data_IF_063097270428
#
_entry.id   IF_063097270428
#
_cell.length_a   1.000
_cell.length_b   1.000
_cell.length_c   1.000
_cell.angle_alpha   90.00
_cell.angle_beta   90.00
_cell.angle_gamma   90.00
#
_symmetry.space_group_name_H-M   'P 1'
#
loop_
_entity.id
_entity.type
_entity.pdbx_description
1 polymer ?
#
# COMPACT_ATOMS: atom_id res chain seq x y z
N UNK A 1 -27.92 4.76 6.49
CA UNK A 1 -28.26 6.17 6.82
C UNK A 1 -28.48 6.79 7.90
N UNK A 2 -29.37 6.67 8.50
CA UNK A 2 -29.86 7.54 10.06
C UNK A 2 -28.81 6.97 11.21
N UNK A 3 -28.19 5.49 11.20
CA UNK A 3 -27.98 5.51 12.40
C UNK A 3 -26.20 5.64 12.09
N UNK A 4 -25.56 6.08 10.85
CA UNK A 4 -24.32 6.17 9.85
C UNK A 4 -24.05 7.73 10.83
N UNK A 5 -25.18 8.86 10.51
CA UNK A 5 -25.38 10.09 10.22
C UNK A 5 -25.37 10.15 11.98
N UNK A 6 -25.44 9.65 13.02
CA UNK A 6 -25.55 9.55 14.44
C UNK A 6 -24.05 9.37 14.91
N UNK A 7 -22.88 8.68 14.57
CA UNK A 7 -21.70 8.75 14.77
C UNK A 7 -20.56 9.77 13.87
N UNK A 8 -20.92 10.20 12.83
CA UNK A 8 -20.48 10.96 11.91
C UNK A 8 -20.77 11.93 11.59
N UNK A 9 -22.01 13.20 11.89
CA UNK A 9 -21.97 14.11 11.55
C UNK A 9 -22.61 14.80 13.47
N UNK A 10 -21.21 15.06 14.00
CA UNK A 10 -21.24 15.50 15.27
C UNK A 10 -22.11 16.83 15.50
N UNK A 11 -22.35 17.64 14.65
CA UNK A 11 -22.50 18.27 14.44
C UNK A 11 -24.15 19.05 13.81
N UNK A 12 -24.70 17.67 13.63
CA UNK A 12 -26.24 17.23 14.27
C UNK A 12 -26.95 18.21 12.75
N UNK A 13 -26.22 18.44 11.69
CA UNK A 13 -26.96 18.67 10.61
C UNK A 13 -27.96 18.81 10.07
N UNK A 14 -28.87 19.12 8.88
CA UNK A 14 -29.72 18.73 8.51
C UNK A 14 -29.09 18.64 7.07
N UNK A 15 -29.62 17.88 6.03
CA UNK A 15 -28.98 17.23 4.75
C UNK A 15 -29.98 16.99 3.94
N UNK A 16 -30.07 17.90 2.85
CA UNK A 16 -30.74 18.14 1.57
C UNK A 16 -30.80 16.75 0.99
N UNK A 17 -32.07 15.86 0.33
CA UNK A 17 -32.21 14.81 -1.04
C UNK A 17 -32.88 15.19 -1.67
N UNK A 18 -32.67 14.31 -3.06
CA UNK A 18 -32.78 14.47 -4.26
C UNK A 18 -34.10 14.45 -4.28
N UNK A 19 -35.47 14.02 -3.12
CA UNK A 19 -36.69 13.63 -3.24
C UNK A 19 -37.53 15.06 -3.06
N UNK A 20 -39.06 14.67 -3.24
CA UNK A 20 -39.79 15.63 -3.78
C UNK A 20 -41.17 15.16 -3.51
N UNK A 21 -41.59 15.18 -2.42
CA UNK A 21 -43.21 14.85 -1.70
C UNK A 21 -44.22 15.46 -2.41
N UNK A 22 -44.90 14.44 -3.15
CA UNK A 22 -46.18 14.74 -4.05
C UNK A 22 -47.13 15.31 -3.19
N UNK A 23 -47.68 15.91 -2.56
CA UNK A 23 -49.07 16.15 -1.58
C UNK A 23 -50.39 15.77 -2.06
N UNK A 24 -50.14 15.18 -3.46
CA UNK A 24 -51.96 15.38 -3.96
C UNK A 24 -52.11 13.79 -4.39
N UNK A 25 -51.55 12.39 -3.93
CA UNK A 25 -52.15 11.23 -3.15
C UNK A 25 -50.95 10.01 -2.69
N UNK A 26 -51.75 9.34 -1.54
CA UNK A 26 -50.61 8.49 -1.00
C UNK A 26 -49.13 8.59 -0.44
N UNK A 27 -48.60 10.45 -0.02
CA UNK A 27 -47.67 10.28 -0.10
C UNK A 27 -46.32 9.68 -0.20
N UNK A 28 -46.47 9.67 -1.90
CA UNK A 28 -45.29 9.29 -2.77
C UNK A 28 -44.12 10.34 -2.87
N UNK A 29 -43.12 9.94 -2.07
CA UNK A 29 -41.68 10.51 -2.46
C UNK A 29 -41.09 10.12 -3.81
N UNK A 30 -40.81 11.50 -4.99
CA UNK A 30 -40.71 11.17 -6.64
C UNK A 30 -38.58 11.74 -6.19
N UNK A 31 -37.98 10.87 -6.86
CA UNK A 31 -36.68 10.87 -6.65
C UNK A 31 -35.71 12.16 -7.90
N UNK A 32 -34.81 12.82 -8.31
CA UNK A 32 -34.90 13.05 -9.45
C UNK A 32 -34.24 12.41 -10.65
N UNK A 33 -34.16 11.09 -10.24
CA UNK A 33 -34.05 10.18 -10.96
C UNK A 33 -35.50 9.75 -11.77
N UNK A 34 -36.55 10.29 -11.26
CA UNK A 34 -38.11 9.69 -11.56
C UNK A 34 -38.37 8.23 -11.05
N UNK A 35 -37.72 7.61 -9.99
CA UNK A 35 -38.23 6.75 -9.11
C UNK A 35 -39.04 7.24 -8.02
N UNK A 36 -40.16 6.23 -7.69
CA UNK A 36 -41.09 6.93 -6.73
C UNK A 36 -40.77 5.73 -5.14
N UNK A 37 -41.43 6.10 -4.27
CA UNK A 37 -41.19 5.49 -3.01
C UNK A 37 -42.45 5.86 -2.09
N UNK A 38 -43.24 4.92 -1.97
CA UNK A 38 -44.54 4.64 -1.61
C UNK A 38 -44.26 4.28 -0.57
N UNK A 39 -45.32 4.23 1.01
CA UNK A 39 -45.45 3.19 2.26
C UNK A 39 -44.61 4.08 3.14
N UNK A 40 -44.79 5.18 2.77
CA UNK A 40 -43.46 6.00 4.07
C UNK A 40 -44.26 5.89 6.27
N UNK A 41 -43.08 5.13 6.46
CA UNK A 41 -44.74 5.05 7.98
C UNK A 41 -44.26 6.14 8.87
N UNK A 42 -45.88 6.89 9.27
CA UNK A 42 -45.35 8.11 9.96
C UNK A 42 -43.89 8.19 11.45
N UNK A 43 -43.81 7.33 11.59
CA UNK A 43 -42.47 7.38 12.88
C UNK A 43 -41.06 7.30 12.14
N UNK A 44 -40.98 7.58 10.65
CA UNK A 44 -40.22 8.05 9.98
C UNK A 44 -39.85 9.20 9.81
N UNK A 45 -41.09 10.02 10.19
CA UNK A 45 -41.44 11.49 10.02
C UNK A 45 -41.01 12.19 10.95
N UNK A 46 -40.50 13.68 11.44
CA UNK A 46 -41.08 14.78 12.06
C UNK A 46 -42.11 14.86 12.62
N UNK A 47 -42.55 14.79 13.38
CA UNK A 47 -44.39 15.38 13.79
C UNK A 47 -44.31 17.08 13.32
N UNK A 48 -43.42 17.84 13.44
CA UNK A 48 -43.64 19.29 13.48
C UNK A 48 -43.33 19.47 12.01
N UNK A 49 -44.20 19.13 11.13
CA UNK A 49 -44.77 18.98 9.58
C UNK A 49 -45.29 20.99 9.33
N UNK A 50 -44.93 22.03 9.90
CA UNK A 50 -45.53 22.76 9.59
C UNK A 50 -44.62 23.62 8.48
N UNK A 51 -44.49 23.15 7.59
CA UNK A 51 -43.99 24.29 6.60
C UNK A 51 -44.22 23.19 5.12
N UNK A 52 -44.90 24.68 4.13
CA UNK A 52 -45.39 24.42 3.33
C UNK A 52 -44.77 24.02 1.88
N UNK A 53 -44.04 23.41 2.49
CA UNK A 53 -42.78 22.82 0.90
C UNK A 53 -42.11 21.57 1.13
N UNK A 54 -42.26 20.99 -0.17
CA UNK A 54 -42.32 19.85 -1.25
C UNK A 54 -41.02 18.99 -0.81
N UNK A 55 -39.61 19.35 -0.54
CA UNK A 55 -38.21 19.28 -0.43
C UNK A 55 -38.08 18.17 0.85
N UNK A 56 -37.72 16.90 0.35
CA UNK A 56 -37.39 16.02 1.84
C UNK A 56 -36.03 16.33 1.65
N UNK A 57 -35.87 16.23 2.90
CA UNK A 57 -34.41 16.69 4.12
C UNK A 57 -34.36 15.66 5.18
N UNK A 58 -33.56 15.21 5.84
CA UNK A 58 -32.93 14.56 6.75
C UNK A 58 -32.45 15.20 8.20
N UNK A 59 -33.31 15.26 9.05
CA UNK A 59 -33.07 16.37 10.03
C UNK A 59 -32.59 15.14 11.36
N UNK A 60 -31.99 15.83 12.21
CA UNK A 60 -31.82 15.62 13.66
C UNK A 60 -33.10 15.49 15.15
N UNK A 61 -33.74 14.60 15.13
CA UNK A 61 -34.51 15.15 15.99
C UNK A 61 -34.74 13.86 17.21
N UNK A 62 -34.35 14.52 18.59
CA UNK A 62 -34.42 13.63 19.56
C UNK A 62 -33.06 12.66 19.33
N UNK A 63 -33.02 11.79 19.29
CA UNK A 63 -32.37 10.42 19.18
C UNK A 63 -31.28 9.97 18.04
N UNK A 64 -32.10 10.64 17.10
CA UNK A 64 -32.24 9.98 15.65
C UNK A 64 -31.99 10.40 14.16
N UNK A 65 -31.67 10.65 13.74
CA UNK A 65 -32.20 11.16 12.32
C UNK A 65 -33.21 11.00 11.43
N UNK A 66 -34.25 11.82 10.99
CA UNK A 66 -36.22 11.33 10.72
C UNK A 66 -35.93 12.33 9.40
N UNK A 67 -37.09 11.49 8.81
CA UNK A 67 -37.34 12.73 7.63
C UNK A 67 -38.07 13.65 7.83
N UNK A 68 -37.87 14.83 7.07
CA UNK A 68 -38.64 16.35 7.48
C UNK A 68 -38.62 16.89 5.90
N UNK A 69 -39.20 18.04 5.60
CA UNK A 69 -39.22 18.69 4.98
C UNK A 69 -39.25 20.10 5.46
N UNK A 70 -38.20 21.13 4.31
CA UNK A 70 -37.77 22.14 4.20
C UNK A 70 -37.66 23.33 3.17
N UNK A 71 -37.61 24.47 3.45
CA UNK A 71 -37.76 25.28 2.38
C UNK A 71 -36.10 24.90 1.42
N UNK A 72 -36.44 25.46 -0.03
CA UNK A 72 -35.20 24.89 -0.90
C UNK A 72 -33.86 26.54 -0.54
N UNK A 73 -35.16 27.08 0.00
CA UNK A 73 -33.51 28.64 0.39
C UNK A 73 -32.95 28.30 1.45
N UNK A 74 -33.23 27.36 2.48
CA UNK A 74 -32.14 26.98 3.61
C UNK A 74 -30.19 26.22 2.97
N UNK A 75 -29.46 26.97 3.23
CA UNK A 75 -28.38 26.08 2.68
C UNK A 75 -27.86 24.92 4.21
N UNK A 76 -27.72 23.97 2.96
CA UNK A 76 -27.63 22.48 4.02
C UNK A 76 -26.90 21.92 2.91
N UNK A 77 -26.37 20.59 3.73
CA UNK A 77 -25.61 19.82 2.94
C UNK A 77 -26.06 19.02 2.35
N UNK A 78 -25.68 18.43 0.97
CA UNK A 78 -26.46 17.67 0.14
C UNK A 78 -25.94 16.85 0.47
N UNK A 79 -26.94 15.48 0.20
CA UNK A 79 -26.16 13.56 -0.21
C UNK A 79 -26.47 13.21 -1.46
N UNK A 80 -25.57 13.02 -1.82
CA UNK A 80 -25.46 12.47 -3.21
C UNK A 80 -26.06 11.04 -3.44
N UNK A 81 -26.79 10.71 -4.30
CA UNK A 81 -27.35 9.53 -4.55
C UNK A 81 -26.31 8.56 -5.72
N UNK A 82 -25.88 7.53 -5.98
CA UNK A 82 -25.06 7.39 -7.19
C UNK A 82 -25.51 5.91 -7.15
N UNK A 83 -25.88 5.25 -8.88
CA UNK A 83 -26.21 3.75 -9.11
C UNK A 83 -25.24 3.25 -8.08
N UNK A 84 -26.07 2.08 -7.71
CA UNK A 84 -24.58 0.98 -7.45
C UNK A 84 -23.47 0.56 -8.43
N UNK A 85 -24.11 0.30 -9.65
CA UNK A 85 -23.32 -0.12 -10.75
C UNK A 85 -22.33 1.13 -11.07
N UNK A 86 -22.79 2.31 -10.47
CA UNK A 86 -21.43 3.23 -11.01
C UNK A 86 -20.67 3.39 -10.02
N UNK A 87 -20.79 2.78 -9.02
CA UNK A 87 -19.93 3.20 -7.43
C UNK A 87 -18.32 3.00 -7.60
N UNK A 88 -17.75 2.73 -8.73
CA UNK A 88 -16.74 2.13 -9.46
C UNK A 88 -15.78 3.76 -9.71
N UNK A 89 -16.52 4.32 -9.98
CA UNK A 89 -16.70 5.60 -10.55
C UNK A 89 -15.91 6.49 -9.71
N UNK A 90 -16.51 6.50 -8.37
CA UNK A 90 -15.97 6.57 -6.94
C UNK A 90 -14.24 6.90 -7.21
N UNK A 91 -13.56 7.87 -7.39
CA UNK A 91 -12.21 8.18 -6.91
C UNK A 91 -12.29 8.47 -5.58
N UNK A 92 -11.97 7.59 -4.68
CA UNK A 92 -11.26 7.67 -3.25
C UNK A 92 -10.09 8.31 -2.98
N UNK A 93 -9.92 9.58 -3.41
CA UNK A 93 -9.22 10.26 -2.96
C UNK A 93 -8.70 9.98 -1.22
N UNK A 94 -7.35 9.25 -1.68
CA UNK A 94 -7.18 9.07 0.05
C UNK A 94 -6.95 10.42 0.61
N UNK A 95 -7.80 10.74 1.77
CA UNK A 95 -7.98 11.84 2.57
C UNK A 95 -6.40 11.65 3.42
N UNK A 96 -5.68 12.41 2.82
CA UNK A 96 -4.38 12.62 3.51
C UNK A 96 -4.64 13.14 5.23
N UNK A 97 -3.42 13.34 5.48
CA UNK A 97 -3.08 14.17 6.94
C UNK A 97 -3.51 15.46 7.00
N UNK A 98 -3.50 16.20 5.81
CA UNK A 98 -3.90 17.92 5.41
C UNK A 98 -5.50 17.80 5.01
N UNK A 99 -6.30 16.81 5.02
CA UNK A 99 -7.93 17.16 5.10
C UNK A 99 -8.08 17.23 6.52
N UNK A 100 -8.96 18.81 5.91
CA UNK A 100 -9.34 20.06 7.21
C UNK A 100 -8.51 20.44 7.49
N UNK A 101 -7.16 20.94 7.25
CA UNK A 101 -6.20 21.66 7.77
C UNK A 101 -5.78 22.82 7.47
N UNK A 102 -5.64 23.62 7.87
CA UNK A 102 -5.05 25.46 7.90
C UNK A 102 -3.73 25.58 7.01
N UNK A 103 -3.31 24.12 7.10
CA UNK A 103 -1.61 24.00 6.46
C UNK A 103 -1.87 23.94 5.28
N UNK A 104 -1.10 25.54 4.20
CA UNK A 104 -0.61 25.51 2.68
C UNK A 104 0.28 24.27 2.06
N UNK A 105 1.07 24.30 3.23
CA UNK A 105 2.21 22.93 2.82
C UNK A 105 2.21 21.86 3.79
N UNK A 106 1.67 21.18 3.18
CA UNK A 106 1.24 18.95 3.90
C UNK A 106 2.80 18.67 5.27
N UNK A 107 4.38 19.60 4.67
CA UNK A 107 5.26 19.04 5.34
C UNK A 107 5.00 20.06 6.56
N UNK A 108 4.38 21.04 6.41
CA UNK A 108 4.12 21.74 8.11
C UNK A 108 3.20 21.20 9.28
N UNK A 109 2.58 19.98 8.66
CA UNK A 109 1.41 19.24 9.16
C UNK A 109 2.21 18.77 10.81
N UNK A 110 2.21 19.36 11.87
CA UNK A 110 2.68 19.07 13.11
C UNK A 110 2.66 17.20 12.89
N UNK A 111 3.38 16.26 13.42
CA UNK A 111 2.73 15.12 13.19
C UNK A 111 4.36 14.30 13.84
N UNK A 112 3.55 12.93 14.98
CA UNK A 112 5.39 12.05 15.21
C UNK A 112 5.77 11.34 14.23
N UNK A 113 7.05 10.76 14.60
CA UNK A 113 8.03 10.20 13.48
C UNK A 113 7.57 9.16 12.80
N UNK A 114 7.82 8.66 11.92
CA UNK A 114 7.05 7.52 11.34
C UNK A 114 8.13 7.26 10.13
N UNK A 115 9.03 6.32 10.33
CA UNK A 115 10.02 5.80 9.53
C UNK A 115 9.40 5.26 8.21
N UNK A 116 10.51 5.79 6.92
CA UNK A 116 10.37 5.43 5.57
C UNK A 116 11.18 4.52 5.48
N UNK A 117 12.62 4.69 6.43
CA UNK A 117 13.69 3.38 5.28
C UNK A 117 14.13 2.43 6.88
N UNK A 118 13.67 1.17 6.84
CA UNK A 118 14.04 0.50 7.99
C UNK A 118 15.43 0.01 7.64
N UNK A 119 16.26 -0.33 8.46
CA UNK A 119 17.62 -0.18 8.84
C UNK A 119 17.70 -1.99 8.39
N UNK A 120 19.15 -2.54 7.24
CA UNK A 120 18.69 -4.12 7.15
C UNK A 120 20.11 -4.73 7.89
N UNK A 121 19.89 -5.76 8.40
CA UNK A 121 21.09 -7.28 8.66
C UNK A 121 22.85 -6.35 7.70
N UNK A 122 23.60 -6.41 8.95
CA UNK A 122 25.25 -5.86 8.68
C UNK A 122 25.63 -6.74 8.50
N UNK A 123 26.59 -7.56 7.31
CA UNK A 123 27.80 -8.43 7.40
C UNK A 123 29.22 -7.39 7.29
N UNK A 124 29.78 -7.11 8.02
CA UNK A 124 31.11 -6.44 8.10
C UNK A 124 32.10 -7.17 7.59
N UNK A 125 32.52 -6.86 6.72
CA UNK A 125 34.20 -7.48 6.38
C UNK A 125 35.44 -7.34 7.27
N UNK A 126 36.35 -8.13 8.05
CA UNK A 126 37.15 -8.00 8.91
C UNK A 126 38.41 -7.64 8.16
N UNK A 127 38.53 -6.24 8.72
CA UNK A 127 39.62 -5.43 8.31
C UNK A 127 38.92 -3.86 7.45
N UNK A 128 37.60 -3.98 7.50
CA UNK A 128 37.01 -2.61 6.73
C UNK A 128 37.63 -1.51 8.22
N UNK A 129 37.86 -0.11 7.51
CA UNK A 129 38.11 0.84 8.37
C UNK A 129 36.77 1.76 8.70
N UNK A 130 35.56 1.22 8.41
CA UNK A 130 34.50 1.28 8.86
C UNK A 130 32.87 0.96 8.07
N UNK A 131 31.92 0.73 9.06
CA UNK A 131 30.82 0.09 8.76
C UNK A 131 29.66 1.07 8.76
N UNK A 132 28.54 1.01 8.31
CA UNK A 132 27.38 1.73 9.00
C UNK A 132 25.81 1.09 8.66
N UNK A 133 25.01 1.63 9.98
CA UNK A 133 23.66 0.75 9.29
C UNK A 133 22.79 2.59 9.93
N UNK A 134 21.31 2.43 8.70
CA UNK A 134 20.51 3.55 8.31
C UNK A 134 19.06 3.26 8.90
N UNK A 135 18.71 4.39 9.74
CA UNK A 135 16.92 4.03 9.63
C UNK A 135 16.93 5.56 9.44
N UNK A 136 15.76 6.05 8.38
CA UNK A 136 15.18 7.13 8.10
C UNK A 136 13.75 7.10 9.08
N UNK A 137 13.45 8.14 9.21
CA UNK A 137 12.01 8.78 10.21
C UNK A 137 11.91 10.34 9.40
N UNK A 138 10.52 10.28 8.93
CA UNK A 138 9.80 11.64 8.86
C UNK A 138 9.07 12.33 9.82
N UNK A 139 8.75 12.62 9.85
CA UNK A 139 8.33 13.71 11.38
C UNK A 139 8.48 14.96 11.63
N UNK A 140 7.21 16.07 12.18
CA UNK A 140 7.57 17.19 12.06
C UNK A 140 6.98 17.73 13.55
N UNK A 141 7.73 18.66 14.20
CA UNK A 141 9.49 18.57 14.21
C UNK A 141 10.42 17.27 13.39
N UNK A 142 11.42 17.50 13.18
CA UNK A 142 12.32 16.85 12.50
C UNK A 142 12.72 15.68 13.60
N UNK A 143 12.72 14.51 13.65
CA UNK A 143 13.08 13.57 14.28
C UNK A 143 14.85 13.53 15.31
N UNK A 144 14.76 13.18 16.05
CA UNK A 144 16.16 12.83 16.70
C UNK A 144 15.92 11.33 17.04
N UNK A 145 17.12 10.79 16.63
CA UNK A 145 18.07 9.10 16.61
C UNK A 145 18.79 8.44 17.31
N UNK A 146 18.51 7.84 18.22
CA UNK A 146 19.08 6.56 18.76
C UNK A 146 19.21 5.47 18.82
N UNK A 147 20.11 4.47 19.08
CA UNK A 147 20.67 3.63 18.77
C UNK A 147 20.57 2.71 19.60
N UNK A 148 20.20 1.29 19.72
CA UNK A 148 20.46 0.43 20.98
C UNK A 148 21.13 -0.87 20.87
N UNK A 149 21.82 -1.51 21.13
CA UNK A 149 22.25 -3.17 21.18
C UNK A 149 22.04 -3.55 22.44
N UNK A 150 21.38 -4.99 21.99
CA UNK A 150 21.19 -5.84 22.96
C UNK A 150 19.59 -5.77 23.03
N UNK A 151 18.52 -6.08 22.33
CA UNK A 151 17.19 -4.74 22.41
C UNK A 151 16.60 -4.62 23.32
N UNK A 152 16.48 -5.95 24.22
CA UNK A 152 15.98 -6.29 25.60
C UNK A 152 16.90 -5.31 26.41
N UNK A 153 18.21 -5.38 27.01
CA UNK A 153 18.79 -4.75 27.88
C UNK A 153 18.56 -3.13 27.58
N UNK A 154 18.04 -2.78 26.29
CA UNK A 154 18.26 -1.56 25.75
C UNK A 154 19.93 -0.59 25.94
N UNK A 155 21.13 -1.29 25.74
CA UNK A 155 21.87 -0.84 25.86
C UNK A 155 22.55 0.74 24.66
N UNK A 156 22.03 2.00 25.18
CA UNK A 156 22.42 3.01 24.12
C UNK A 156 23.62 2.86 23.24
N UNK A 157 23.72 2.89 21.92
CA UNK A 157 25.33 3.05 21.46
C UNK A 157 25.42 4.07 21.10
N UNK A 158 26.35 5.03 21.35
CA UNK A 158 26.68 6.89 21.62
C UNK A 158 28.01 6.88 21.44
N UNK A 159 28.41 8.05 20.57
CA UNK A 159 29.79 8.30 21.04
C UNK A 159 30.55 8.70 22.27
N UNK A 160 29.43 8.91 22.93
CA UNK A 160 29.83 9.48 24.52
C UNK A 160 30.20 7.93 25.29
N UNK A 161 29.53 6.75 25.19
CA UNK A 161 30.11 5.29 25.19
C UNK A 161 31.56 4.97 24.71
N UNK A 162 31.64 4.69 23.25
CA UNK A 162 32.73 4.22 22.76
C UNK A 162 32.52 5.65 21.39
N UNK A 163 33.41 5.67 21.65
CA UNK A 163 34.11 7.19 20.89
C UNK A 163 34.17 6.59 18.95
N UNK A 164 34.40 5.27 18.95
CA UNK A 164 33.96 5.19 17.60
C UNK A 164 32.62 4.88 17.09
N UNK A 165 31.86 5.27 17.93
CA UNK A 165 30.07 5.42 17.37
C UNK A 165 29.52 6.51 16.93
N UNK A 166 29.14 7.11 15.84
CA UNK A 166 28.88 8.36 15.74
C UNK A 166 27.12 8.32 15.01
N UNK A 167 26.45 8.50 15.69
CA UNK A 167 25.18 9.23 14.85
C UNK A 167 24.64 10.13 14.32
N UNK A 168 24.61 10.17 12.74
CA UNK A 168 24.05 11.51 12.06
C UNK A 168 23.10 11.11 11.32
N UNK A 169 21.84 11.65 11.39
CA UNK A 169 20.49 12.20 11.27
C UNK A 169 19.63 10.33 10.67
N UNK A 170 20.15 9.72 12.22
CA UNK A 170 19.91 7.89 11.51
C UNK A 170 20.38 7.13 11.02
N UNK A 171 21.72 7.19 10.78
CA UNK A 171 22.73 6.67 10.23
C UNK A 171 23.84 6.58 11.30
N UNK A 172 23.99 5.24 11.48
CA UNK A 172 24.90 4.69 12.86
C UNK A 172 26.42 4.59 11.98
N UNK A 173 27.33 5.18 12.24
CA UNK A 173 28.68 4.74 11.85
C UNK A 173 29.31 4.31 12.80
N UNK A 174 30.20 3.46 12.75
CA UNK A 174 31.20 2.46 13.55
C UNK A 174 32.40 2.51 12.78
N UNK A 175 33.46 3.21 13.75
CA UNK A 175 34.46 3.23 13.30
C UNK A 175 35.59 2.21 13.81
N UNK A 176 36.64 1.75 12.50
CA UNK A 176 37.07 0.49 12.95
C UNK A 176 36.54 -0.23 13.80
N UNK A 177 35.60 -1.42 13.37
CA UNK A 177 34.86 -2.14 13.92
C UNK A 177 34.95 -3.03 14.01
N UNK A 178 35.37 -4.24 15.19
CA UNK A 178 36.00 -5.19 16.05
C UNK A 178 34.82 -6.26 15.99
N UNK A 179 34.63 -7.62 15.77
CA UNK A 179 33.66 -8.82 15.72
C UNK A 179 32.99 -9.05 17.21
N UNK A 180 34.42 -9.16 18.22
CA UNK A 180 33.73 -9.52 19.66
C UNK A 180 33.49 -8.04 20.55
N UNK A 181 33.29 -6.42 19.66
CA UNK A 181 32.83 -6.05 20.28
C UNK A 181 31.53 -5.45 19.64
N UNK A 182 31.27 -5.32 18.38
CA UNK A 182 30.66 -4.68 17.75
C UNK A 182 29.52 -5.59 16.80
N UNK A 183 29.38 -7.13 17.13
CA UNK A 183 28.45 -8.30 16.83
C UNK A 183 27.39 -8.50 17.93
N UNK A 184 26.52 -8.04 17.50
CA UNK A 184 24.99 -8.04 17.79
C UNK A 184 23.67 -7.49 17.02
N UNK A 185 22.67 -7.72 18.01
CA UNK A 185 21.31 -6.90 17.64
C UNK A 185 21.06 -5.68 17.70
N UNK A 186 21.03 -4.79 16.86
CA UNK A 186 20.54 -3.45 16.93
C UNK A 186 19.89 -2.79 16.39
N UNK A 187 18.55 -2.28 17.40
CA UNK A 187 17.64 -1.09 17.06
C UNK A 187 18.03 0.01 17.09
N UNK A 188 17.13 0.76 16.21
CA UNK A 188 16.72 2.34 15.96
C UNK A 188 15.55 3.14 16.65
N UNK A 189 15.55 3.85 17.28
CA UNK A 189 14.52 4.92 17.73
C UNK A 189 14.76 6.23 17.14
N UNK A 190 13.66 6.23 16.47
CA UNK A 190 13.25 7.76 15.68
C UNK A 190 12.16 8.46 17.11
N UNK A 191 12.42 9.84 17.85
CA UNK A 191 11.41 10.24 18.03
C UNK A 191 11.48 11.65 18.33
N UNK A 192 10.22 12.57 18.30
CA UNK A 192 10.23 14.05 18.34
C UNK A 192 8.99 14.60 19.16
N UNK A 193 8.30 15.54 19.53
CA UNK A 193 7.55 15.85 20.66
C UNK A 193 6.18 15.85 20.85
N UNK A 194 5.59 14.49 19.61
CA UNK A 194 4.72 13.86 19.55
C UNK A 194 4.36 12.30 19.72
N UNK A 195 5.86 11.90 19.98
CA UNK A 195 5.84 10.58 20.19
C UNK A 195 7.55 9.89 19.88
N UNK A 196 7.63 8.46 19.87
CA UNK A 196 8.81 7.92 19.56
C UNK A 196 8.17 6.35 18.73
N UNK A 197 9.24 6.37 17.94
CA UNK A 197 8.55 4.97 17.02
C UNK A 197 10.29 3.99 16.65
N UNK A 198 10.16 2.98 17.23
CA UNK A 198 10.66 1.73 16.83
C UNK A 198 11.49 1.45 16.01
N UNK A 199 12.32 0.90 15.14
CA UNK A 199 12.41 0.59 13.94
C UNK A 199 12.29 -1.11 14.18
N UNK A 200 12.92 -2.36 13.03
CA UNK A 200 12.76 -3.37 12.91
C UNK A 200 14.60 -3.81 13.78
N UNK A 201 14.45 -5.12 14.57
CA UNK A 201 15.58 -5.38 15.10
C UNK A 201 16.01 -5.71 13.37
N UNK A 202 17.58 -5.23 13.37
CA UNK A 202 18.73 -5.16 12.57
C UNK A 202 19.89 -6.65 13.22
N UNK A 203 20.94 -7.64 12.66
CA UNK A 203 21.81 -7.70 13.16
C UNK A 203 23.04 -7.43 12.97
N UNK A 204 24.14 -7.21 13.28
CA UNK A 204 25.22 -6.89 12.72
C UNK A 204 26.50 -8.06 13.08
N UNK A 205 27.08 -8.91 11.92
CA UNK A 205 28.14 -9.74 12.13
C UNK A 205 29.20 -9.62 11.90
N UNK A 206 30.23 -10.49 11.85
CA UNK A 206 31.44 -10.00 10.74
C UNK A 206 31.66 -11.25 9.90
N UNK A 207 31.76 -10.95 8.65
CA UNK A 207 32.10 -11.88 7.69
C UNK A 207 34.14 -12.05 7.86
N UNK A 208 34.75 -13.54 7.33
CA UNK A 208 35.70 -13.54 7.13
C UNK A 208 35.85 -14.24 5.49
N UNK A 209 36.49 -13.18 4.61
CA UNK A 209 36.70 -13.85 3.17
C UNK A 209 38.36 -13.96 3.02
N UNK A 210 38.75 -15.38 3.33
CA UNK A 210 40.41 -15.39 2.80
C UNK A 210 40.47 -15.45 1.63
N UNK A 211 42.12 -15.18 1.47
CA UNK A 211 42.36 -15.12 0.28
C UNK A 211 42.21 -16.62 -0.46
N UNK A 212 42.12 -16.34 -2.48
CA UNK A 212 41.83 -17.50 -2.98
C UNK A 212 43.21 -18.19 -3.25
N UNK A 213 42.60 -19.76 -2.54
CA UNK A 213 43.53 -20.43 -2.87
C UNK A 213 44.81 -20.77 -4.48
N UNK A 214 45.99 -20.22 -4.01
CA UNK A 214 46.65 -20.12 -4.96
C UNK A 214 47.34 -21.37 -5.88
N UNK A 215 46.66 -22.21 -5.79
CA UNK A 215 46.49 -23.48 -6.46
C UNK A 215 46.57 -23.23 -8.22
N UNK A 216 47.34 -23.54 -8.75
CA UNK A 216 47.29 -23.53 -9.91
C UNK A 216 45.89 -24.61 -10.58
N UNK A 217 44.99 -24.18 -10.99
CA UNK A 217 43.72 -24.64 -11.63
C UNK A 217 44.40 -25.45 -12.63
N UNK A 218 44.52 -26.78 -12.70
CA UNK A 218 45.03 -27.63 -13.40
C UNK A 218 44.17 -28.07 -14.56
N UNK A 219 45.26 -28.13 -15.82
CA UNK A 219 44.23 -28.07 -17.46
C UNK A 219 43.43 -29.68 -17.45
N UNK A 220 42.44 -29.70 -18.20
CA UNK A 220 41.73 -30.41 -18.24
C UNK A 220 41.80 -30.61 -19.98
N UNK A 221 41.92 -32.05 -20.51
CA UNK A 221 42.02 -32.57 -21.44
C UNK A 221 40.83 -33.13 -21.60
N UNK A 222 40.03 -32.59 -22.29
CA UNK A 222 38.74 -33.07 -23.13
C UNK A 222 38.71 -33.16 -24.38
N UNK A 223 37.65 -33.62 -24.84
CA UNK A 223 37.77 -34.34 -26.43
C UNK A 223 36.65 -33.04 -27.08
N UNK A 224 36.96 -32.95 -28.50
CA UNK A 224 36.00 -31.79 -29.16
C UNK A 224 34.66 -32.36 -28.91
N UNK A 225 33.90 -31.47 -28.69
CA UNK A 225 32.09 -31.54 -28.62
C UNK A 225 31.73 -32.31 -27.09
N UNK A 226 32.68 -32.46 -26.29
CA UNK A 226 32.39 -32.71 -25.06
C UNK A 226 32.26 -31.61 -23.46
N UNK A 227 31.55 -31.47 -22.91
CA UNK A 227 31.52 -30.49 -21.93
C UNK A 227 32.86 -30.50 -20.44
N UNK A 228 33.28 -29.65 -20.62
CA UNK A 228 34.12 -29.61 -19.54
C UNK A 228 33.65 -28.93 -17.80
N UNK A 229 33.95 -29.80 -16.62
CA UNK A 229 33.27 -29.07 -15.58
C UNK A 229 34.46 -28.51 -14.65
N UNK A 230 34.88 -27.60 -14.84
CA UNK A 230 36.00 -26.38 -13.51
C UNK A 230 35.40 -26.76 -12.02
N UNK A 231 35.96 -27.54 -11.36
CA UNK A 231 35.67 -27.44 -9.95
C UNK A 231 36.45 -26.21 -9.09
N UNK A 232 35.71 -25.27 -8.75
CA UNK A 232 36.47 -24.02 -8.41
C UNK A 232 37.23 -24.41 -7.04
N UNK A 233 38.33 -24.17 -6.51
CA UNK A 233 38.99 -24.29 -5.02
C UNK A 233 37.79 -24.03 -4.15
N UNK A 234 37.39 -24.71 -3.33
CA UNK A 234 37.04 -24.46 -2.22
C UNK A 234 37.82 -23.43 -1.09
N UNK A 235 36.74 -21.94 -1.00
CA UNK A 235 37.39 -20.99 -0.33
C UNK A 235 36.96 -21.06 1.10
N UNK A 236 37.92 -20.85 2.13
CA UNK A 236 37.39 -20.58 3.52
C UNK A 236 37.10 -19.32 3.24
N UNK A 237 35.48 -19.34 3.70
CA UNK A 237 35.01 -17.92 4.13
C UNK A 237 33.80 -18.55 5.33
N UNK A 238 34.18 -17.67 6.45
CA UNK A 238 33.22 -16.78 7.27
C UNK A 238 32.17 -16.28 6.64
N UNK A 239 30.99 -16.42 6.44
CA UNK A 239 29.88 -16.07 7.00
C UNK A 239 29.21 -16.70 7.57
N UNK A 240 28.64 -16.35 9.14
CA UNK A 240 27.22 -16.21 9.22
C UNK A 240 26.22 -15.41 8.24
N UNK A 241 26.09 -15.65 7.44
CA UNK A 241 25.70 -14.91 6.04
C UNK A 241 24.23 -15.63 7.00
N UNK A 242 23.38 -14.76 7.67
CA UNK A 242 22.27 -14.78 7.76
C UNK A 242 21.06 -14.85 6.32
N UNK A 243 20.93 -16.08 5.46
CA UNK A 243 20.37 -16.63 4.60
C UNK A 243 18.88 -14.73 4.06
N UNK A 244 19.70 -14.37 3.22
CA UNK A 244 18.60 -13.57 3.05
C UNK A 244 17.25 -13.65 2.41
N UNK A 245 16.33 -13.87 3.67
CA UNK A 245 15.14 -13.80 3.26
C UNK A 245 14.43 -13.16 1.63
N UNK A 246 13.80 -13.73 0.98
CA UNK A 246 13.34 -13.45 -0.35
C UNK A 246 12.28 -12.14 0.01
N UNK A 247 12.57 -11.20 -0.69
CA UNK A 247 11.83 -9.99 -0.82
C UNK A 247 11.87 -9.49 -2.51
N UNK A 248 10.21 -9.44 -2.91
CA UNK A 248 10.17 -9.11 -4.25
C UNK A 248 10.16 -7.39 -4.27
N UNK A 249 11.55 -6.89 -5.26
CA UNK A 249 11.68 -5.82 -5.86
C UNK A 249 10.25 -4.85 -6.03
N UNK A 250 10.48 -3.51 -5.49
CA UNK A 250 9.67 -2.75 -5.66
C UNK A 250 8.67 -2.17 -7.00
N UNK A 251 9.26 -2.44 -8.15
CA UNK A 251 9.17 -2.49 -9.63
C UNK A 251 8.25 -3.82 -10.56
N UNK A 252 8.28 -4.36 -9.48
CA UNK A 252 7.27 -6.25 -9.50
C UNK A 252 6.20 -6.37 -8.89
N UNK A 253 5.14 -6.99 -9.34
CA UNK A 253 5.00 -7.63 -10.83
C UNK A 253 4.87 -6.55 -11.86
N UNK A 254 5.20 -6.20 -12.53
CA UNK A 254 5.50 -6.08 -14.09
C UNK A 254 4.80 -6.73 -14.91
N UNK A 255 3.63 -5.88 -15.97
CA UNK A 255 3.17 -6.58 -16.77
C UNK A 255 3.63 -6.13 -18.08
N UNK A 256 3.56 -6.73 -19.01
CA UNK A 256 3.43 -6.43 -20.32
C UNK A 256 2.76 -6.92 -21.49
N UNK A 257 2.31 -6.03 -22.25
CA UNK A 257 2.35 -5.03 -22.26
C UNK A 257 1.62 -3.92 -21.63
N UNK A 258 1.54 -2.84 -21.12
CA UNK A 258 1.19 -1.68 -19.97
C UNK A 258 0.28 -1.67 -20.38
N UNK A 259 -0.42 -1.70 -21.13
CA UNK A 259 -1.84 -1.65 -21.70
C UNK A 259 -2.24 -2.35 -22.60
N UNK A 260 -3.07 -3.53 -21.76
CA UNK A 260 -3.82 -5.01 -22.23
C UNK A 260 -4.57 -4.90 -23.13
N UNK A 261 -5.09 -5.15 -24.39
CA UNK A 261 -6.03 -5.81 -25.24
C UNK A 261 -6.57 -6.84 -25.49
N UNK A 262 -7.82 -7.44 -26.01
CA UNK A 262 -8.56 -8.15 -25.36
C UNK A 262 -7.81 -9.22 -26.86
N UNK A 263 -7.53 -10.50 -26.45
CA UNK A 263 -6.89 -11.37 -27.86
C UNK A 263 -5.05 -11.74 -27.61
N UNK A 264 -4.76 -10.29 -27.21
CA UNK A 264 -3.51 -10.33 -27.15
C UNK A 264 -2.49 -11.47 -26.04
N UNK A 265 -1.23 -11.23 -26.68
CA UNK A 265 -0.75 -12.39 -25.32
C UNK A 265 -0.02 -11.55 -24.63
N UNK A 266 0.03 -11.18 -23.31
CA UNK A 266 0.60 -10.65 -21.76
C UNK A 266 1.86 -11.71 -21.07
N UNK A 267 2.60 -11.21 -20.74
CA UNK A 267 3.61 -11.50 -19.53
C UNK A 267 3.07 -10.58 -18.27
N UNK A 268 3.43 -11.53 -17.04
CA UNK A 268 3.56 -10.78 -15.99
C UNK A 268 4.93 -11.37 -15.52
N UNK A 269 5.86 -10.97 -14.76
CA UNK A 269 7.05 -10.40 -14.65
C UNK A 269 7.30 -10.59 -12.96
N UNK A 270 7.50 -11.50 -12.37
CA UNK A 270 8.17 -11.27 -10.35
C UNK A 270 9.83 -11.46 -10.36
N UNK A 271 10.31 -10.63 -9.65
CA UNK A 271 11.64 -10.81 -9.30
C UNK A 271 11.83 -10.46 -7.79
N UNK A 272 12.54 -11.37 -7.26
CA UNK A 272 12.84 -11.34 -5.88
C UNK A 272 14.17 -11.51 -5.78
N UNK A 273 14.38 -10.63 -4.88
CA UNK A 273 16.23 -10.41 -4.13
C UNK A 273 16.39 -11.60 -2.72
N UNK A 274 17.31 -11.99 -2.84
CA UNK A 274 17.34 -13.25 -1.36
C UNK A 274 18.81 -14.47 -1.67
N UNK A 275 18.62 -15.03 -0.77
CA UNK A 275 19.88 -16.30 -0.98
C UNK A 275 19.43 -17.43 -1.95
N UNK A 276 19.51 -17.30 -3.34
CA UNK A 276 19.20 -18.46 -4.10
C UNK A 276 19.80 -19.99 -3.68
N UNK A 277 18.90 -20.92 -3.59
CA UNK A 277 17.65 -20.66 -5.14
C UNK A 277 16.38 -20.47 -4.48
N UNK A 278 15.44 -19.69 -5.44
CA UNK A 278 14.10 -18.99 -4.63
C UNK A 278 12.99 -19.84 -5.67
N UNK A 279 12.27 -20.46 -5.29
CA UNK A 279 11.18 -20.69 -5.95
C UNK A 279 10.09 -19.63 -6.06
N UNK A 280 9.16 -19.67 -7.18
CA UNK A 280 8.41 -18.97 -7.56
C UNK A 280 6.95 -19.56 -7.68
N UNK A 281 6.05 -19.15 -7.61
CA UNK A 281 4.30 -20.00 -7.52
C UNK A 281 3.31 -18.59 -7.78
N UNK A 282 2.51 -18.74 -8.31
CA UNK A 282 1.42 -18.06 -8.84
C UNK A 282 -0.01 -18.07 -8.71
N UNK A 283 -0.91 -17.42 -8.36
CA UNK A 283 -1.99 -17.12 -7.97
C UNK A 283 -2.91 -16.67 -8.66
N UNK A 284 -4.43 -16.60 -8.61
CA UNK A 284 -5.24 -16.03 -9.02
C UNK A 284 -6.79 -15.67 -7.73
N UNK A 285 -6.81 -14.51 -7.20
CA UNK A 285 -7.56 -14.51 -6.40
C UNK A 285 -8.92 -15.25 -7.05
N UNK A 286 -9.76 -15.69 -6.30
CA UNK A 286 -11.33 -16.16 -6.01
C UNK A 286 -11.64 -17.14 -7.41
N UNK A 287 -10.67 -17.49 -8.18
CA UNK A 287 -10.52 -18.07 -9.12
C UNK A 287 -9.53 -18.90 -9.34
N UNK A 288 -9.48 -20.11 -10.21
CA UNK A 288 -8.06 -20.94 -10.97
C UNK A 288 -7.80 -19.66 -11.67
N UNK A 289 -6.37 -20.11 -12.09
CA UNK A 289 -5.36 -20.18 -13.37
C UNK A 289 -6.16 -20.15 -14.52
N UNK A 290 -6.27 -19.33 -15.49
CA UNK A 290 -6.81 -19.70 -17.22
C UNK A 290 -5.82 -20.56 -17.62
N UNK A 291 -6.96 -21.78 -18.68
CA UNK A 291 -6.39 -22.70 -19.19
C UNK A 291 -5.30 -22.58 -19.83
N UNK A 292 -5.12 -21.16 -20.28
CA UNK A 292 -4.16 -20.86 -21.69
C UNK A 292 -2.65 -19.84 -20.91
N UNK A 293 -2.23 -20.43 -19.46
CA UNK A 293 -1.83 -19.65 -18.72
C UNK A 293 -0.44 -20.53 -19.35
N UNK A 294 1.13 -20.29 -19.17
CA UNK A 294 2.52 -20.84 -19.47
C UNK A 294 3.08 -20.20 -18.41
N UNK A 295 4.08 -21.02 -17.81
CA UNK A 295 5.18 -20.55 -16.84
C UNK A 295 6.75 -20.29 -17.60
N UNK A 296 7.37 -18.85 -17.26
CA UNK A 296 8.88 -19.60 -17.66
C UNK A 296 9.59 -19.14 -16.86
N UNK A 297 11.07 -19.58 -17.23
CA UNK A 297 12.34 -19.00 -16.40
C UNK A 297 11.88 -19.16 -14.82
N UNK A 298 12.18 -20.66 -14.77
CA UNK A 298 11.46 -21.40 -13.67
C UNK A 298 10.42 -20.44 -12.43
N UNK A 299 8.94 -20.39 -12.87
CA UNK A 299 8.01 -19.93 -12.78
C UNK A 299 8.40 -18.61 -12.68
N UNK A 300 9.00 -17.46 -13.13
CA UNK A 300 9.47 -16.18 -12.14
C UNK A 300 8.47 -15.13 -13.01
N UNK A 301 8.43 -15.87 -14.33
CA UNK A 301 7.08 -15.28 -15.11
C UNK A 301 6.11 -16.22 -15.82
N UNK A 302 5.06 -15.36 -15.90
CA UNK A 302 3.38 -16.30 -16.32
C UNK A 302 3.28 -15.44 -17.78
N UNK A 303 2.69 -16.33 -18.44
CA UNK A 303 2.39 -15.52 -19.92
C UNK A 303 0.88 -16.46 -20.08
N UNK A 304 -0.20 -15.59 -20.34
CA UNK A 304 -1.40 -15.80 -20.89
C UNK A 304 -1.53 -15.20 -22.08
N UNK A 305 -2.06 -16.26 -22.95
CA UNK A 305 -2.26 -15.98 -24.21
C UNK A 305 -3.76 -15.98 -24.88
N UNK A 306 -3.90 -15.18 -26.21
CA UNK A 306 -5.39 -15.05 -25.66
C UNK A 306 -6.54 -14.56 -25.02
N UNK A 307 -5.86 -13.37 -24.36
CA UNK A 307 -6.26 -12.75 -23.47
C UNK A 307 -8.25 -12.49 -23.66
N UNK A 308 -8.72 -12.95 -22.10
CA UNK A 308 -10.41 -12.58 -22.49
C UNK A 308 -10.31 -11.45 -21.20
N UNK A 309 -11.58 -11.01 -21.75
CA UNK A 309 -12.25 -9.91 -20.15
C UNK A 309 -12.35 -10.73 -19.20
N UNK A 310 -12.77 -11.75 -19.09
CA UNK A 310 -13.11 -12.76 -17.50
C UNK A 310 -11.78 -13.34 -17.27
N UNK A 311 -10.14 -12.69 -17.94
CA UNK A 311 -8.83 -12.89 -16.69
C UNK A 311 -8.78 -11.86 -15.95
N UNK A 312 -9.19 -10.38 -16.48
CA UNK A 312 -8.86 -9.38 -15.35
C UNK A 312 -9.26 -9.93 -14.14
N UNK A 313 -8.38 -9.01 -12.58
CA UNK A 313 -8.37 -9.59 -11.61
C UNK A 313 -7.07 -9.29 -11.01
N UNK A 314 -6.84 -10.12 -9.47
CA UNK A 314 -6.02 -10.12 -8.57
C UNK A 314 -4.54 -11.35 -8.99
N UNK A 315 -3.44 -11.02 -9.45
CA UNK A 315 -2.82 -12.14 -9.78
C UNK A 315 -1.78 -11.67 -8.46
N UNK A 316 -1.29 -13.10 -7.80
CA UNK A 316 0.01 -13.24 -6.69
C UNK A 316 0.62 -13.51 -7.23
N UNK A 317 1.97 -13.11 -7.18
CA UNK A 317 3.54 -13.74 -7.14
C UNK A 317 3.39 -14.14 -5.70
N UNK A 318 4.10 -15.49 -5.27
CA UNK A 318 4.80 -16.21 -4.38
C UNK A 318 6.02 -16.49 -4.09
N UNK A 319 7.04 -15.65 -3.63
CA UNK A 319 8.32 -16.03 -3.63
C UNK A 319 9.06 -17.54 -2.19
N UNK A 320 9.36 -18.37 -2.05
CA UNK A 320 9.74 -18.79 -1.27
C UNK A 320 11.54 -19.07 -1.30
N UNK A 321 11.96 -19.16 -0.19
CA UNK A 321 13.56 -19.68 0.29
C UNK A 321 13.63 -21.29 0.20
N UNK A 322 14.23 -21.49 -0.86
CA UNK A 322 14.90 -23.39 -0.96
C UNK A 322 15.64 -23.42 0.67
N UNK A 323 16.11 -22.65 1.60
CA UNK A 323 17.02 -22.57 3.09
C UNK A 323 15.89 -22.35 3.95
N UNK A 324 15.64 -20.69 4.11
CA UNK A 324 15.00 -20.36 5.35
C UNK A 324 13.33 -21.03 5.20
N UNK A 325 12.78 -21.62 4.47
CA UNK A 325 11.31 -21.79 3.75
C UNK A 325 10.54 -20.50 4.06
N UNK A 326 10.84 -19.73 4.52
CA UNK A 326 10.53 -18.44 4.34
C UNK A 326 10.00 -17.65 3.23
N UNK A 327 8.72 -17.17 3.32
CA UNK A 327 7.95 -17.09 1.88
C UNK A 327 7.73 -15.17 1.95
N UNK A 328 7.75 -14.44 0.95
CA UNK A 328 7.30 -13.16 0.26
C UNK A 328 6.49 -13.33 -0.80
N UNK A 329 4.70 -11.93 -0.79
CA UNK A 329 4.25 -12.68 -2.05
C UNK A 329 3.93 -10.80 -2.49
N UNK A 330 3.48 -10.93 -3.62
CA UNK A 330 3.06 -9.70 -3.96
C UNK A 330 2.17 -9.65 -5.24
N UNK A 331 0.69 -8.56 -4.91
CA UNK A 331 -0.34 -8.99 -5.76
C UNK A 331 0.12 -7.82 -6.87
N UNK A 332 -0.54 -7.48 -7.83
CA UNK A 332 -0.92 -6.97 -9.18
C UNK A 332 -2.30 -7.12 -9.57
N UNK A 333 -3.01 -5.80 -9.85
CA UNK A 333 -4.40 -5.88 -10.68
C UNK A 333 -4.04 -6.41 -12.22
N UNK A 334 -4.40 -6.78 -13.12
CA UNK A 334 -4.58 -7.12 -14.65
C UNK A 334 -5.73 -6.45 -14.97
N UNK A 335 -5.65 -5.44 -15.71
CA UNK A 335 -6.96 -4.56 -16.59
C UNK A 335 -6.46 -4.95 -17.65
N UNK A 336 -7.81 -5.12 -18.17
CA UNK A 336 -8.12 -5.68 -19.74
C UNK A 336 -8.92 -4.59 -20.21
N UNK A 337 -8.17 -3.81 -21.40
CA UNK A 337 -8.93 -2.96 -21.92
C UNK A 337 -9.70 -3.99 -23.63
N UNK A 338 -11.17 -3.53 -23.70
CA UNK A 338 -11.27 -4.13 -25.03
C UNK A 338 -12.00 -2.52 -25.65
N UNK A 339 -11.61 -2.91 -27.01
CA UNK A 339 -12.21 -1.94 -27.73
C UNK A 339 -13.59 -2.30 -28.65
N UNK A 340 -15.02 -1.42 -27.73
CA UNK A 340 -16.18 -1.87 -28.12
C UNK A 340 -16.24 -0.30 -28.89
N UNK A 341 -17.08 -1.37 -30.35
CA UNK A 341 -17.33 -0.23 -31.04
C UNK A 341 -18.75 0.16 -30.69
N UNK A 342 -18.81 1.25 -29.73
CA UNK A 342 -20.16 1.96 -29.81
C UNK A 342 -20.22 2.63 -31.24
N UNK A 343 -21.77 2.02 -31.62
CA UNK A 343 -22.18 3.36 -32.63
C UNK A 343 -22.66 4.26 -31.26
N UNK A 344 -22.04 5.39 -31.79
CA UNK A 344 -22.60 6.41 -30.81
C UNK A 344 -24.11 6.96 -31.06
N UNK A 345 -25.24 6.67 -30.47
CA UNK A 345 -26.26 7.53 -29.94
C UNK A 345 -25.89 8.70 -29.34
N UNK A 346 -26.20 9.88 -30.13
CA UNK A 346 -26.03 11.02 -29.96
C UNK A 346 -26.77 11.33 -28.46
N UNK A 347 -26.37 11.99 -27.61
CA UNK A 347 -27.07 12.67 -26.59
C UNK A 347 -26.49 14.49 -26.39
N UNK A 348 -26.64 15.55 -27.38
CA UNK A 348 -26.71 16.82 -26.89
C UNK A 348 -27.32 17.09 -25.61
N UNK A 349 -26.43 17.23 -24.33
CA UNK A 349 -27.10 18.89 -24.25
C UNK A 349 -25.63 19.51 -22.93
N UNK A 350 -25.65 20.62 -22.83
CA UNK A 350 -24.80 21.42 -21.89
C UNK A 350 -24.56 21.00 -21.07
N UNK A 351 -23.56 20.60 -20.06
CA UNK A 351 -23.22 21.27 -18.99
C UNK A 351 -22.01 22.42 -19.29
N UNK A 352 -22.23 23.23 -18.99
CA UNK A 352 -21.28 24.77 -18.59
C UNK A 352 -21.19 24.40 -16.96
N UNK A 353 -19.92 24.31 -16.69
CA UNK A 353 -19.10 24.37 -15.35
C UNK A 353 -19.74 24.99 -14.24
N UNK A 354 -19.28 23.93 -13.11
CA UNK A 354 -19.53 24.69 -11.53
C UNK A 354 -18.38 24.02 -11.02
N UNK A 355 -17.58 24.58 -10.14
CA UNK A 355 -16.52 24.42 -9.66
C UNK A 355 -16.77 23.12 -8.36
N UNK A 356 -15.95 22.22 -7.70
CA UNK A 356 -16.09 21.20 -6.78
C UNK A 356 -15.48 22.30 -5.52
N UNK A 357 -16.17 22.51 -4.81
CA UNK A 357 -16.01 23.05 -3.41
C UNK A 357 -17.12 22.26 -2.70
N UNK A 358 -16.83 21.24 -1.58
CA UNK A 358 -17.48 20.52 -0.67
C UNK A 358 -18.46 19.60 -0.96
N UNK A 359 -18.37 18.27 -1.45
CA UNK A 359 -18.58 17.38 -1.51
C UNK A 359 -17.40 16.23 -1.05
N UNK A 360 -17.54 16.14 0.44
CA UNK A 360 -16.42 15.00 0.76
C UNK A 360 -17.49 13.88 1.99
N UNK A 361 -17.54 12.62 1.59
CA UNK A 361 -17.51 11.41 1.65
C UNK A 361 -18.78 11.02 3.30
N UNK A 362 -19.54 10.47 3.31
CA UNK A 362 -19.00 8.69 2.73
C UNK A 362 -20.87 8.43 3.03
N UNK A 363 -21.17 7.07 1.99
CA UNK A 363 -22.23 6.26 2.39
C UNK A 363 -23.21 6.57 2.64
#
# INVERSE_FOLDING_TARGET
>A
MGRFLIGADRSRHSWFTSGLLSVSKDSTITWKDGTNFTGVSSDWWNEDTADRTNHLIYSYKGDTYKWNLAETSLEAAYICEIDRAEAFRIMVESRGIDYGTNYSNPNDIPRGPKIIKEPEDLVIVTGESSAFIECIAMGNPKPTYKWYREVFTREEVSWKIDTRYTTTNGRLTISNPVDQLDTGDYQCEASNKFGSVLSRIVQVSFGVLSEFPSDDIIPQNVRAETGAVFQCPQLHYKPAAAMRNPVIHNDFIAIFPTSVLLGETISMECMAFGSEPLKYHWTRENKGMPDRTTFYSNNRELRISDVKLGDSGIYTCHVRSGYTWMSTRKSAYLKIEGFIHCTAAKLEYRVQDLSIDHINHYL
#
